data_IF_886866585872
#
_entry.id   IF_886866585872
#
_cell.length_a   1.000
_cell.length_b   1.000
_cell.length_c   1.000
_cell.angle_alpha   90.00
_cell.angle_beta   90.00
_cell.angle_gamma   90.00
#
_symmetry.space_group_name_H-M   'P 1'
#
loop_
_entity.id
_entity.type
_entity.pdbx_description
1 polymer ?
#
# COMPACT_ATOMS: atom_id res chain seq x y z
N UNK A 1 0.74 35.06 -3.21
CA UNK A 1 -0.59 35.15 -3.55
C UNK A 1 0.05 33.46 -4.75
N UNK A 2 1.36 33.49 -5.96
CA UNK A 2 1.48 32.91 -6.70
C UNK A 2 2.47 31.66 -6.09
N UNK A 3 2.94 31.53 -4.58
CA UNK A 3 3.89 30.61 -4.02
C UNK A 3 2.67 29.73 -3.70
N UNK A 4 1.93 30.14 -2.88
CA UNK A 4 1.23 28.72 -2.64
C UNK A 4 0.26 27.81 -3.62
N UNK A 5 -0.02 28.10 -5.07
CA UNK A 5 -0.29 27.51 -5.98
C UNK A 5 0.48 25.82 -6.28
N UNK A 6 1.89 26.65 -6.38
CA UNK A 6 3.31 26.31 -6.83
C UNK A 6 3.45 24.52 -5.62
N UNK A 7 3.25 25.51 -4.48
CA UNK A 7 3.19 24.23 -3.33
C UNK A 7 2.28 23.34 -2.96
N UNK A 8 1.14 23.60 -3.75
CA UNK A 8 -0.20 22.77 -4.30
C UNK A 8 -0.08 21.62 -5.11
N UNK A 9 0.50 22.25 -5.97
CA UNK A 9 0.64 21.28 -7.59
C UNK A 9 2.22 20.13 -6.95
N UNK A 10 2.93 20.42 -6.15
CA UNK A 10 4.09 19.42 -6.01
C UNK A 10 3.39 18.49 -5.25
N UNK A 11 2.68 18.96 -4.02
CA UNK A 11 1.51 17.82 -2.82
C UNK A 11 0.62 17.15 -3.99
N UNK A 12 0.25 17.67 -4.77
CA UNK A 12 -0.56 16.70 -5.79
C UNK A 12 0.33 15.75 -6.48
N UNK A 13 1.58 16.12 -7.09
CA UNK A 13 2.42 14.91 -7.78
C UNK A 13 3.03 14.01 -6.66
N UNK A 14 2.56 14.20 -5.32
CA UNK A 14 3.66 13.61 -4.86
C UNK A 14 2.40 12.24 -4.26
N UNK A 15 1.02 12.97 -3.83
CA UNK A 15 0.55 11.96 -3.58
C UNK A 15 -0.01 11.11 -4.83
N UNK A 16 0.00 11.44 -6.34
CA UNK A 16 -0.01 10.47 -7.34
C UNK A 16 1.15 9.61 -7.43
N UNK A 17 2.25 9.76 -6.88
CA UNK A 17 3.58 9.17 -6.84
C UNK A 17 3.46 7.50 -6.11
N UNK A 18 2.57 8.24 -4.76
CA UNK A 18 2.43 6.84 -3.40
C UNK A 18 1.07 6.11 -3.85
N UNK A 19 0.17 6.44 -4.94
CA UNK A 19 -0.82 5.67 -5.50
C UNK A 19 -0.73 4.82 -6.46
N UNK A 20 0.48 5.25 -7.31
CA UNK A 20 1.20 4.66 -8.43
C UNK A 20 2.32 3.43 -7.97
N UNK A 21 2.55 3.41 -6.97
CA UNK A 21 3.49 2.40 -5.98
C UNK A 21 2.71 0.96 -5.31
N UNK A 22 1.59 1.70 -4.96
CA UNK A 22 0.66 0.17 -4.63
C UNK A 22 -0.18 -0.21 -5.01
N UNK A 23 -0.46 0.05 -6.40
CA UNK A 23 -0.89 -0.70 -7.21
C UNK A 23 -0.31 -1.39 -8.42
N UNK A 24 1.24 -1.15 -8.94
CA UNK A 24 2.68 -1.70 -9.33
C UNK A 24 2.77 -2.69 -8.18
N UNK A 25 2.96 -2.95 -6.96
CA UNK A 25 2.73 -4.43 -6.68
C UNK A 25 1.99 -5.25 -6.71
N UNK A 26 1.02 -4.90 -7.09
CA UNK A 26 -0.07 -5.84 -7.20
C UNK A 26 -0.74 -6.17 -8.58
N UNK A 27 0.68 -5.84 -9.80
CA UNK A 27 0.47 -5.85 -10.87
C UNK A 27 0.37 -7.24 -11.51
N UNK A 28 -0.68 -7.46 -12.41
CA UNK A 28 -0.74 -9.14 -12.79
C UNK A 28 -0.33 -10.25 -11.99
N UNK A 29 -0.51 -9.96 -10.56
CA UNK A 29 -0.65 -10.81 -9.38
C UNK A 29 -1.58 -11.96 -9.57
N UNK A 30 -2.42 -11.50 -10.43
CA UNK A 30 -3.54 -12.89 -10.16
C UNK A 30 -4.04 -12.87 -12.00
N UNK A 31 -4.34 -13.95 -12.07
CA UNK A 31 -5.00 -14.05 -13.76
C UNK A 31 -6.18 -13.04 -14.05
N UNK A 32 -6.44 -13.01 -15.32
CA UNK A 32 -7.66 -12.22 -15.62
C UNK A 32 -8.79 -13.07 -16.06
N UNK A 33 -9.54 -13.44 -15.19
CA UNK A 33 -10.91 -13.98 -15.39
C UNK A 33 -11.58 -14.07 -17.08
N UNK A 34 -11.79 -12.18 -16.98
CA UNK A 34 -12.20 -12.06 -18.09
C UNK A 34 -11.79 -12.65 -19.51
N UNK A 35 -10.28 -12.61 -19.60
CA UNK A 35 -9.43 -13.31 -20.49
C UNK A 35 -9.34 -14.79 -20.91
N UNK A 36 -9.86 -15.04 -19.62
CA UNK A 36 -10.02 -16.86 -19.81
C UNK A 36 -11.31 -17.13 -20.23
N UNK A 37 -12.60 -16.25 -20.23
CA UNK A 37 -13.26 -16.64 -21.17
C UNK A 37 -13.39 -15.38 -22.24
N UNK A 38 -12.17 -15.39 -22.74
CA UNK A 38 -12.62 -14.31 -24.06
C UNK A 38 -13.12 -12.99 -24.29
N UNK A 39 -13.50 -12.41 -22.79
CA UNK A 39 -14.28 -11.69 -22.92
C UNK A 39 -13.55 -9.95 -22.17
N UNK A 40 -11.90 -9.96 -22.19
CA UNK A 40 -10.74 -8.72 -21.82
C UNK A 40 -10.51 -8.31 -22.76
N UNK A 41 -11.25 -6.77 -22.49
CA UNK A 41 -10.78 -5.69 -23.68
C UNK A 41 -10.11 -4.72 -23.40
N UNK A 42 -9.63 -5.20 -21.98
CA UNK A 42 -8.08 -4.12 -21.70
C UNK A 42 -6.57 -4.69 -22.56
N UNK A 43 -6.63 -5.55 -23.26
CA UNK A 43 -5.27 -6.19 -23.76
C UNK A 43 -4.12 -6.31 -22.97
N UNK A 44 -3.47 -5.29 -23.64
CA UNK A 44 -2.15 -5.31 -22.89
C UNK A 44 -1.44 -4.41 -21.76
N UNK A 45 -2.91 -3.77 -21.77
CA UNK A 45 -3.10 -3.00 -20.91
C UNK A 45 -3.73 -3.33 -19.73
N UNK A 46 -4.32 -4.63 -19.29
CA UNK A 46 -4.68 -5.37 -18.19
C UNK A 46 -4.02 -5.56 -17.25
N UNK A 47 -4.42 -5.02 -16.42
CA UNK A 47 -3.71 -5.11 -14.56
C UNK A 47 -3.55 -6.51 -14.19
N UNK A 48 -4.05 -7.54 -14.71
CA UNK A 48 -4.32 -8.60 -14.68
C UNK A 48 -3.65 -10.14 -15.54
N UNK A 49 -2.55 -11.04 -15.21
CA UNK A 49 -2.81 -11.42 -15.56
C UNK A 49 -3.34 -12.83 -16.80
N UNK A 50 -2.64 -12.57 -18.24
CA UNK A 50 -3.51 -13.26 -19.21
C UNK A 50 -3.25 -14.80 -19.78
N UNK A 51 -2.06 -15.12 -18.82
CA UNK A 51 -2.01 -16.58 -19.20
C UNK A 51 -0.71 -16.70 -17.77
N UNK A 52 -0.33 -17.88 -17.41
CA UNK A 52 1.12 -17.97 -16.73
C UNK A 52 2.29 -17.25 -16.89
N UNK A 53 3.06 -17.11 -17.84
CA UNK A 53 4.17 -16.00 -18.35
C UNK A 53 3.95 -14.74 -17.66
N UNK A 54 2.83 -14.20 -17.64
CA UNK A 54 2.76 -13.26 -17.61
C UNK A 54 2.26 -12.77 -15.41
N UNK A 55 2.39 -14.06 -15.50
CA UNK A 55 1.61 -14.08 -13.83
C UNK A 55 2.70 -13.81 -13.05
N UNK A 56 2.49 -13.18 -11.71
CA UNK A 56 4.02 -12.27 -11.20
C UNK A 56 3.56 -12.61 -9.82
N UNK A 57 4.51 -13.40 -8.66
CA UNK A 57 4.46 -13.92 -7.87
C UNK A 57 3.74 -12.59 -6.84
N UNK A 58 2.92 -12.58 -5.81
CA UNK A 58 2.24 -11.72 -5.00
C UNK A 58 3.15 -11.01 -4.18
N UNK A 59 3.15 -9.31 -4.08
CA UNK A 59 4.27 -9.28 -2.46
C UNK A 59 3.93 -9.75 -1.26
N UNK A 60 4.90 -9.92 -0.72
CA UNK A 60 4.56 -10.65 0.87
C UNK A 60 3.65 -8.77 1.65
N UNK A 61 2.34 -9.31 1.57
CA UNK A 61 1.78 -8.43 2.38
C UNK A 61 1.67 -8.70 3.80
N UNK A 62 1.95 -10.09 4.76
CA UNK A 62 2.21 -9.80 6.11
C UNK A 62 2.20 -8.79 6.85
N UNK A 63 1.58 -9.26 7.99
CA UNK A 63 1.84 -7.81 8.89
C UNK A 63 2.09 -6.61 8.16
N UNK A 64 1.11 -5.98 7.35
CA UNK A 64 1.21 -4.97 7.00
C UNK A 64 -0.01 -3.75 7.75
N UNK A 65 -0.68 -4.54 8.14
CA UNK A 65 -1.80 -4.09 9.61
C UNK A 65 -1.54 -4.74 10.66
N UNK A 66 -1.81 -3.77 11.52
CA UNK A 66 -1.88 -4.01 13.01
C UNK A 66 -3.47 -5.18 13.25
N UNK A 67 -2.82 -6.26 13.99
CA UNK A 67 -4.12 -7.10 13.83
C UNK A 67 -5.20 -6.70 15.32
N UNK A 68 -6.14 -6.88 14.61
CA UNK A 68 -7.23 -5.91 15.21
C UNK A 68 -7.66 -6.68 16.65
N UNK A 69 -7.68 -8.37 16.29
CA UNK A 69 -7.62 -8.80 17.76
C UNK A 69 -7.04 -8.85 18.85
N UNK A 70 -5.57 -9.09 18.23
CA UNK A 70 -4.53 -8.75 19.05
C UNK A 70 -4.41 -7.18 20.09
N UNK A 71 -5.11 -5.90 19.34
CA UNK A 71 -5.14 -5.03 19.86
C UNK A 71 -6.67 -5.15 20.98
N UNK A 72 -7.21 -5.56 20.90
CA UNK A 72 -7.94 -5.84 21.89
C UNK A 72 -8.00 -7.28 22.98
N UNK A 73 -6.54 -7.82 22.81
CA UNK A 73 -5.69 -9.12 24.09
C UNK A 73 -6.61 -10.32 23.95
N UNK A 74 -7.15 -10.78 22.41
CA UNK A 74 -7.73 -11.98 21.93
C UNK A 74 -7.24 -12.69 20.84
N UNK A 75 -5.36 -12.21 20.35
CA UNK A 75 -4.58 -13.13 19.43
C UNK A 75 -3.80 -13.17 19.97
N UNK A 76 -3.21 -14.25 20.23
CA UNK A 76 -1.85 -14.97 20.60
C UNK A 76 -1.39 -15.48 19.74
N UNK A 77 -1.69 -16.11 18.26
CA UNK A 77 -1.63 -16.75 17.40
C UNK A 77 0.18 -16.12 16.91
N UNK A 78 0.74 -17.07 16.82
CA UNK A 78 2.45 -17.03 16.20
C UNK A 78 2.09 -16.76 14.50
N UNK A 79 1.51 -17.50 14.23
CA UNK A 79 0.87 -17.60 12.87
C UNK A 79 0.46 -16.52 12.33
N UNK A 80 -0.17 -15.50 13.36
CA UNK A 80 -0.99 -14.54 12.74
C UNK A 80 -0.65 -13.78 11.47
N UNK A 81 -1.32 -13.47 10.22
CA UNK A 81 -1.07 -12.91 9.38
C UNK A 81 -1.03 -11.26 9.38
N UNK A 82 -0.96 -10.85 10.67
CA UNK A 82 -1.25 -9.74 11.07
C UNK A 82 -0.15 -9.29 12.02
N UNK A 83 0.27 -8.01 12.21
CA UNK A 83 1.22 -7.31 12.93
C UNK A 83 0.68 -7.30 14.39
N UNK A 84 1.45 -8.59 15.56
CA UNK A 84 1.44 -8.14 17.24
C UNK A 84 1.87 -6.91 17.71
N UNK A 85 1.49 -5.61 17.11
CA UNK A 85 1.86 -4.45 17.24
C UNK A 85 3.55 -3.82 16.61
N UNK A 86 3.39 -2.49 16.75
CA UNK A 86 4.25 -1.86 15.82
C UNK A 86 6.09 -2.68 15.28
N UNK A 87 6.25 -3.88 16.18
CA UNK A 87 7.56 -4.33 16.47
C UNK A 87 7.10 -5.13 14.62
N UNK A 88 6.40 -5.59 14.87
CA UNK A 88 5.74 -6.49 13.92
C UNK A 88 5.68 -5.89 12.65
N UNK A 89 5.02 -5.07 13.05
CA UNK A 89 4.12 -3.85 11.51
C UNK A 89 4.94 -3.43 9.88
N UNK A 90 4.92 -4.26 9.06
CA UNK A 90 5.86 -4.26 7.82
C UNK A 90 5.25 -2.68 7.32
N UNK A 91 6.03 -2.16 6.73
CA UNK A 91 6.04 -0.80 5.84
C UNK A 91 6.44 -1.49 4.25
N UNK A 92 5.85 -1.43 3.52
CA UNK A 92 6.32 -1.90 1.95
C UNK A 92 7.51 -0.77 2.11
N UNK A 93 8.12 -0.48 1.83
CA UNK A 93 9.88 0.30 1.22
C UNK A 93 8.73 1.65 0.60
N UNK A 94 7.81 1.34 -0.62
CA UNK A 94 7.29 2.21 -1.38
C UNK A 94 5.78 3.56 -0.51
N UNK A 95 5.84 2.76 0.68
CA UNK A 95 4.76 3.58 1.65
C UNK A 95 5.40 3.96 2.77
N UNK A 96 6.34 3.73 3.17
CA UNK A 96 6.74 4.37 4.73
C UNK A 96 7.51 5.88 4.53
N UNK A 97 6.99 6.92 5.30
CA UNK A 97 6.93 8.19 5.09
C UNK A 97 7.36 8.65 3.66
N UNK A 98 6.27 8.57 3.53
CA UNK A 98 6.29 8.82 1.62
C UNK A 98 5.51 10.23 1.80
N UNK A 99 4.71 10.64 2.59
CA UNK A 99 4.08 11.93 3.21
C UNK A 99 4.64 12.23 4.61
N UNK A 100 4.70 13.49 4.64
CA UNK A 100 4.89 14.43 5.93
C UNK A 100 3.50 13.91 6.77
N UNK A 101 3.60 13.90 7.73
CA UNK A 101 2.31 13.75 9.07
C UNK A 101 1.93 15.07 8.71
N UNK A 102 0.68 15.59 8.63
CA UNK A 102 0.00 16.82 8.82
C UNK A 102 0.31 17.51 10.48
N UNK A 103 -0.11 16.12 11.45
CA UNK A 103 -0.26 16.68 13.07
C UNK A 103 1.41 16.45 13.15
N UNK A 104 2.15 15.89 12.57
CA UNK A 104 3.69 16.08 12.83
C UNK A 104 3.98 17.33 12.35
N UNK A 105 4.25 18.04 11.28
CA UNK A 105 3.92 19.30 11.01
C UNK A 105 3.39 20.08 11.85
N UNK A 106 2.31 19.99 12.30
CA UNK A 106 1.85 20.83 13.58
C UNK A 106 2.29 20.42 15.33
N UNK A 107 3.46 19.92 15.34
CA UNK A 107 3.98 19.51 16.82
C UNK A 107 2.82 18.48 17.43
N UNK A 108 1.62 18.46 16.88
CA UNK A 108 0.47 17.90 17.83
C UNK A 108 0.69 16.10 17.36
N UNK A 109 1.67 15.70 16.88
CA UNK A 109 1.41 14.14 16.79
C UNK A 109 2.04 13.61 17.78
N UNK A 110 1.66 12.51 18.86
CA UNK A 110 2.18 12.10 20.02
C UNK A 110 2.59 11.01 19.45
N UNK A 111 2.66 10.39 18.18
CA UNK A 111 3.25 9.04 17.64
C UNK A 111 4.88 9.12 17.81
N UNK A 112 5.72 10.08 17.94
CA UNK A 112 6.92 10.00 17.98
C UNK A 112 7.82 9.57 16.51
N UNK A 113 8.71 9.04 16.61
CA UNK A 113 9.66 8.22 15.55
C UNK A 113 8.60 6.97 15.03
N UNK A 114 7.46 6.83 15.97
CA UNK A 114 6.64 5.83 15.42
C UNK A 114 5.44 6.14 14.35
N UNK A 115 5.77 8.09 14.54
CA UNK A 115 4.69 8.21 13.06
C UNK A 115 4.94 7.46 11.83
N UNK A 116 4.28 7.18 10.97
CA UNK A 116 4.49 6.45 9.60
C UNK A 116 3.02 7.27 8.96
#
# INVERSE_FOLDING_TARGET
MNSDVLQQQQQQQQQQECNKTTAMQCYKTKLCRFHLESRCLRGENCTFAHNAVELRAPPDLSRTKICGLWAKGRCNDPSCKFAHGHQELKSPAACYKTSLCFLWQKGMCNAGERCR
#
